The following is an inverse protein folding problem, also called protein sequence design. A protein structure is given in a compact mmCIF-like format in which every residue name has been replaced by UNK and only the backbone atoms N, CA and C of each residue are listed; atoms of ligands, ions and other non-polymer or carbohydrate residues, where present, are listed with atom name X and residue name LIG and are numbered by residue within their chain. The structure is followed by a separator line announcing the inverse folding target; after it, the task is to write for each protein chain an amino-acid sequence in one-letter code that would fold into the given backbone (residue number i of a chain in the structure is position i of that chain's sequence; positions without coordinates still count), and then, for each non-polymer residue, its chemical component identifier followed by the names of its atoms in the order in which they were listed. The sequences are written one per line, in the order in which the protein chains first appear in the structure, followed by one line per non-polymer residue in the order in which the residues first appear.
data_IF_264250930534
#
_entry.id   IF_264250930534
#
_cell.length_a   1.000
_cell.length_b   1.000
_cell.length_c   1.000
_cell.angle_alpha   90.00
_cell.angle_beta   90.00
_cell.angle_gamma   90.00
#
_symmetry.space_group_name_H-M   'P 1'
#
loop_
_entity.id
_entity.type
_entity.pdbx_description
1 polymer ?
#
# COMPACT_ATOMS: atom_id res chain seq x y z
N UNK A 1 -3.72 15.93 -7.03
CA UNK A 1 -3.60 14.54 -8.03
C UNK A 1 -5.15 14.20 -8.52
N UNK A 2 -5.48 13.64 -9.43
CA UNK A 2 -6.95 13.38 -9.64
C UNK A 2 -7.03 12.22 -9.62
N UNK A 3 -8.07 11.76 -8.91
CA UNK A 3 -8.86 10.40 -8.38
C UNK A 3 -9.13 9.38 -9.26
N UNK A 4 -9.33 9.50 -10.60
CA UNK A 4 -8.84 9.07 -11.99
C UNK A 4 -7.79 8.36 -12.20
N UNK A 5 -6.63 9.21 -11.61
CA UNK A 5 -4.90 8.38 -11.97
C UNK A 5 -4.82 7.37 -11.23
N UNK A 6 -5.25 7.86 -9.83
CA UNK A 6 -5.10 6.45 -8.72
C UNK A 6 -6.19 5.17 -9.32
N UNK A 7 -7.40 5.66 -9.48
CA UNK A 7 -8.25 4.28 -9.76
C UNK A 7 -7.44 3.85 -11.52
N UNK A 8 -7.33 4.75 -11.97
CA UNK A 8 -6.51 3.84 -13.80
C UNK A 8 -5.39 3.05 -13.04
N UNK A 9 -4.39 3.75 -12.68
CA UNK A 9 -3.24 2.86 -12.34
C UNK A 9 -3.28 1.65 -11.34
N UNK A 10 -4.23 1.47 -10.56
CA UNK A 10 -4.59 0.65 -9.72
C UNK A 10 -4.97 -0.42 -10.50
N UNK A 11 -6.18 0.00 -11.11
CA UNK A 11 -6.67 -1.26 -11.64
C UNK A 11 -5.70 -1.77 -12.87
N UNK A 12 -4.59 -0.93 -13.67
CA UNK A 12 -3.46 -1.52 -14.01
C UNK A 12 -3.19 -2.49 -13.83
N UNK A 13 -2.32 -2.32 -12.30
CA UNK A 13 -1.93 -3.01 -11.56
C UNK A 13 -2.10 -3.97 -10.87
N UNK A 14 -3.54 -4.01 -10.86
CA UNK A 14 -4.25 -5.07 -10.84
C UNK A 14 -4.54 -6.38 -11.59
N UNK A 15 -4.45 -5.76 -12.91
CA UNK A 15 -4.43 -6.43 -14.18
C UNK A 15 -3.14 -7.27 -14.59
N UNK A 16 -2.14 -5.78 -14.49
CA UNK A 16 -0.32 -6.72 -14.52
C UNK A 16 -0.36 -7.52 -13.00
N UNK A 17 -0.76 -7.85 -12.34
CA UNK A 17 -0.59 -8.92 -11.60
C UNK A 17 -1.36 -9.84 -11.53
N UNK A 18 -2.21 -10.45 -12.46
CA UNK A 18 -3.17 -11.32 -12.94
C UNK A 18 -3.87 -11.82 -12.12
N UNK A 19 -4.45 -11.07 -10.94
CA UNK A 19 -5.47 -11.50 -9.96
C UNK A 19 -6.83 -11.42 -10.22
N UNK A 20 -6.69 -11.67 -11.56
CA UNK A 20 -8.12 -11.72 -12.54
C UNK A 20 -8.28 -13.41 -12.73
N UNK A 21 -7.04 -13.89 -12.54
CA UNK A 21 -7.54 -15.42 -13.04
C UNK A 21 -8.18 -16.41 -12.60
N UNK A 22 -9.40 -16.91 -12.67
CA UNK A 22 -10.16 -17.54 -12.37
C UNK A 22 -11.77 -16.49 -11.99
N UNK A 23 -12.38 -15.90 -13.27
CA UNK A 23 -13.76 -15.51 -13.19
C UNK A 23 -14.06 -14.28 -12.71
N UNK A 24 -12.85 -13.63 -11.72
CA UNK A 24 -14.06 -12.50 -10.82
C UNK A 24 -13.43 -11.14 -11.56
N UNK A 25 -13.31 -10.37 -13.22
CA UNK A 25 -13.50 -9.20 -13.62
C UNK A 25 -13.84 -8.31 -12.81
N UNK A 26 -14.99 -8.63 -11.81
CA UNK A 26 -15.45 -7.02 -11.15
C UNK A 26 -14.71 -7.28 -9.75
N UNK A 27 -13.67 -8.14 -9.47
CA UNK A 27 -12.85 -7.78 -8.23
C UNK A 27 -12.00 -7.12 -8.69
N UNK A 28 -11.12 -7.17 -9.40
CA UNK A 28 -10.23 -5.75 -9.83
C UNK A 28 -10.67 -4.30 -9.89
N UNK A 29 -12.08 -4.35 -10.21
CA UNK A 29 -12.58 -3.34 -10.34
C UNK A 29 -13.16 -2.86 -9.06
N UNK A 30 -13.96 -3.82 -8.45
CA UNK A 30 -14.36 -3.28 -6.64
C UNK A 30 -13.11 -2.63 -6.10
N UNK A 31 -12.50 -3.42 -6.08
CA UNK A 31 -10.53 -3.17 -5.69
C UNK A 31 -10.29 -1.64 -6.05
N UNK A 32 -10.12 -1.75 -7.52
CA UNK A 32 -9.65 -0.30 -7.95
C UNK A 32 -10.50 0.88 -6.97
N UNK A 33 -11.62 0.56 -7.09
CA UNK A 33 -12.82 1.96 -5.85
C UNK A 33 -12.15 1.88 -4.54
N UNK A 34 -12.44 0.60 -3.94
CA UNK A 34 -11.75 0.38 -2.27
C UNK A 34 -10.44 0.76 -2.21
N UNK A 35 -9.45 1.03 -3.21
CA UNK A 35 -8.15 2.11 -2.75
C UNK A 35 -8.52 3.33 -3.42
N UNK A 36 -9.69 3.87 -4.42
CA UNK A 36 -9.63 5.28 -4.13
C UNK A 36 -10.69 5.96 -3.38
N UNK A 37 -11.05 5.13 -1.92
CA UNK A 37 -11.93 5.62 -1.30
C UNK A 37 -10.89 7.00 -0.71
N UNK A 38 -9.70 7.03 -0.35
CA UNK A 38 -9.14 7.74 0.20
C UNK A 38 -8.98 9.05 -0.17
N UNK A 39 -9.72 9.23 -1.92
CA UNK A 39 -9.36 10.55 -2.24
C UNK A 39 -10.89 10.71 -2.01
N UNK A 40 -11.92 10.24 -1.67
CA UNK A 40 -13.11 10.72 -1.46
C UNK A 40 -13.08 12.28 -0.24
N UNK A 41 -11.48 12.58 0.84
CA UNK A 41 -11.36 13.61 1.14
C UNK A 41 -11.57 14.37 0.16
N UNK A 42 -10.84 14.60 -0.63
CA UNK A 42 -10.17 15.23 -1.84
C UNK A 42 -11.98 15.95 -2.60
N UNK A 43 -13.03 15.04 -2.66
CA UNK A 43 -14.25 15.25 -3.54
C UNK A 43 -15.38 15.78 -2.58
N UNK A 44 -15.37 15.71 -0.96
CA UNK A 44 -16.02 16.50 0.00
C UNK A 44 -15.24 17.77 0.58
N UNK A 45 -14.05 17.81 0.14
CA UNK A 45 -13.38 18.76 0.24
C UNK A 45 -12.79 19.17 1.91
N UNK A 46 -12.59 17.72 2.44
CA UNK A 46 -12.70 17.94 3.77
C UNK A 46 -11.38 18.34 4.34
N UNK A 47 -11.49 18.95 5.66
CA UNK A 47 -10.23 19.40 6.41
C UNK A 47 -9.59 18.35 6.49
N UNK A 48 -7.98 18.65 6.50
CA UNK A 48 -6.72 17.80 6.66
C UNK A 48 -6.82 16.73 7.46
N UNK A 49 -7.74 17.32 8.77
CA UNK A 49 -7.70 16.30 10.06
C UNK A 49 -8.98 14.84 9.92
N UNK A 50 -9.77 14.86 8.69
CA UNK A 50 -10.64 13.86 8.42
C UNK A 50 -10.07 13.42 7.16
N UNK A 51 -8.96 13.56 7.13
CA UNK A 51 -8.21 12.22 5.65
C UNK A 51 -8.01 11.02 5.80
N UNK A 52 -9.10 10.57 5.28
CA UNK A 52 -8.29 8.97 4.79
C UNK A 52 -6.99 8.42 4.36
N UNK A 53 -6.48 8.96 4.26
CA UNK A 53 -4.79 9.79 4.09
C UNK A 53 -4.16 9.36 5.05
N UNK A 54 -4.31 8.68 6.07
CA UNK A 54 -3.22 8.80 7.65
C UNK A 54 -3.17 7.02 7.19
N UNK A 55 -2.25 6.81 8.45
CA UNK A 55 -1.45 5.51 8.23
C UNK A 55 -1.94 4.60 9.32
N UNK A 56 -3.17 4.78 9.69
CA UNK A 56 -4.41 3.68 9.70
C UNK A 56 -4.60 3.28 9.37
N UNK A 57 -5.59 3.96 7.76
CA UNK A 57 -6.56 3.29 6.67
C UNK A 57 -5.31 2.82 5.93
N UNK A 58 -4.14 3.36 5.84
CA UNK A 58 -3.53 3.18 4.29
C UNK A 58 -2.24 2.30 4.49
N UNK A 59 -2.12 2.22 5.90
CA UNK A 59 -1.13 1.22 5.95
C UNK A 59 -1.58 0.04 7.46
N UNK A 60 -2.04 0.24 8.60
CA UNK A 60 -2.38 -0.06 9.26
C UNK A 60 -3.70 -1.04 9.12
N UNK A 61 -4.89 -0.50 8.37
CA UNK A 61 -5.75 -1.61 8.23
C UNK A 61 -5.47 -2.55 6.71
N UNK A 62 -4.50 -1.98 5.92
CA UNK A 62 -4.28 -3.35 4.94
C UNK A 62 -3.77 -4.34 5.29
N UNK A 63 -2.64 -4.12 6.05
CA UNK A 63 -1.88 -4.75 7.42
C UNK A 63 -2.61 -5.88 7.92
N UNK A 64 -3.58 -5.20 8.73
CA UNK A 64 -4.35 -6.33 9.44
C UNK A 64 -5.28 -7.05 8.70
N UNK A 65 -5.29 -7.01 7.32
CA UNK A 65 -6.39 -7.43 6.30
C UNK A 65 -5.61 -8.81 5.71
N UNK A 66 -4.11 -8.02 5.56
CA UNK A 66 -3.08 -9.37 5.17
C UNK A 66 -3.13 -10.26 6.42
N UNK A 67 -2.93 -9.72 7.48
CA UNK A 67 -2.24 -11.44 8.58
C UNK A 67 -3.90 -12.06 8.85
N UNK A 68 -5.38 -11.18 8.23
CA UNK A 68 -6.29 -12.28 8.21
C UNK A 68 -6.68 -12.72 7.30
N UNK A 69 -6.05 -12.51 5.96
CA UNK A 69 -6.00 -13.44 4.60
C UNK A 69 -4.80 -14.65 5.02
N UNK A 70 -3.67 -14.30 5.76
CA UNK A 70 -2.68 -15.80 6.13
C UNK A 70 -3.28 -16.63 7.21
N UNK A 71 -4.45 -15.93 8.09
CA UNK A 71 -4.69 -16.91 8.87
C UNK A 71 -5.84 -17.84 8.65
N UNK A 72 -6.86 -17.05 7.61
CA UNK A 72 -7.88 -17.90 7.76
C UNK A 72 -7.77 -18.16 6.12
N UNK A 73 -7.33 -17.77 5.17
CA UNK A 73 -7.13 -18.57 3.51
C UNK A 73 -5.92 -19.81 3.62
N UNK A 74 -6.42 -21.21 4.25
CA UNK A 74 -6.04 -22.00 3.81
C UNK A 74 -5.31 -23.08 2.95
N UNK A 75 -6.55 -22.52 1.59
CA UNK A 75 -5.72 -23.36 0.16
C UNK A 75 -6.27 -22.48 -1.16
N UNK A 76 -6.16 -20.83 -0.85
CA UNK A 76 -6.63 -19.83 -1.94
C UNK A 76 -5.42 -18.88 -1.50
N UNK A 77 -4.96 -18.70 -2.34
CA UNK A 77 -3.85 -17.48 -3.08
C UNK A 77 -4.66 -15.82 -3.35
N UNK A 78 -5.93 -15.91 -3.71
CA UNK A 78 -6.65 -14.69 -3.85
C UNK A 78 -6.83 -13.62 -3.08
N UNK A 79 -7.29 -14.12 -1.58
CA UNK A 79 -7.30 -13.14 -0.32
C UNK A 79 -5.83 -12.24 -0.12
N UNK A 80 -5.18 -13.29 -0.45
CA UNK A 80 -3.07 -12.94 0.12
C UNK A 80 -2.88 -12.24 -0.67
N UNK A 81 -2.76 -12.45 -2.39
CA UNK A 81 -2.32 -11.11 -3.48
C UNK A 81 -3.60 -9.88 -3.27
N UNK A 82 -4.66 -10.10 -3.18
CA UNK A 82 -5.30 -8.87 -3.41
C UNK A 82 -5.03 -8.10 -1.93
N UNK A 83 -4.74 -8.29 -1.00
CA UNK A 83 -4.59 -7.52 0.60
C UNK A 83 -3.44 -6.98 0.42
N UNK A 84 -2.26 -7.66 0.15
CA UNK A 84 -0.86 -7.25 -0.54
C UNK A 84 -0.96 -6.28 -1.30
N UNK A 85 -1.51 -6.45 -2.40
CA UNK A 85 -1.94 -5.59 -3.43
C UNK A 85 -2.16 -4.35 -3.00
N UNK A 86 -3.76 -4.53 -2.13
CA UNK A 86 -4.18 -2.94 -1.76
C UNK A 86 -2.99 -2.39 -0.99
N UNK A 87 -2.50 -3.10 0.12
CA UNK A 87 -1.09 -2.27 0.81
C UNK A 87 -0.09 -2.05 0.03
N UNK A 88 0.08 -2.14 -1.00
CA UNK A 88 0.99 -1.66 -2.07
C UNK A 88 0.31 -0.09 -2.52
N UNK A 89 -0.87 -0.37 -3.54
CA UNK A 89 -1.72 0.75 -3.93
C UNK A 89 -1.74 1.41 -2.33
N UNK A 90 -2.46 1.43 -1.44
CA UNK A 90 -2.69 2.50 -0.80
C UNK A 90 -1.10 3.26 -0.10
N UNK A 91 -0.42 2.61 0.17
CA UNK A 91 1.37 3.23 0.03
C UNK A 91 1.77 3.97 -0.34
N UNK A 92 1.85 3.38 -1.70
CA UNK A 92 2.00 4.39 -3.43
C UNK A 92 1.46 5.31 -2.95
N UNK A 93 -0.19 5.49 -2.80
CA UNK A 93 -0.72 6.70 -2.86
C UNK A 93 -0.26 7.85 -2.22
N UNK A 94 -0.48 7.16 -0.40
CA UNK A 94 0.48 8.21 0.19
C UNK A 94 1.49 9.06 -0.06
N UNK A 95 2.22 7.73 -0.32
CA UNK A 95 3.72 8.15 -0.62
C UNK A 95 3.60 9.48 -2.05
N UNK A 96 2.61 8.96 -2.62
CA UNK A 96 2.52 10.29 -3.80
C UNK A 96 2.01 11.64 -3.37
N UNK A 97 1.01 11.59 -2.44
CA UNK A 97 0.46 12.69 -2.05
C UNK A 97 1.45 13.69 -1.39
N UNK A 98 2.36 13.05 -0.64
CA UNK A 98 3.54 13.93 -0.46
C UNK A 98 4.59 14.65 -1.47
N UNK A 99 4.27 14.53 -2.17
CA UNK A 99 4.99 14.82 -3.59
C UNK A 99 4.19 15.97 -4.15
N UNK A 100 3.13 15.27 -4.40
CA UNK A 100 2.28 16.15 -5.05
C UNK A 100 1.37 17.62 -5.07
N UNK A 101 2.02 18.06 -3.84
CA UNK A 101 0.85 19.05 -3.49
C UNK A 101 -0.18 19.06 -2.13
N UNK A 102 -0.21 17.79 -1.89
CA UNK A 102 -1.68 17.14 -0.93
C UNK A 102 -0.94 17.28 0.84
N UNK A 103 -1.58 18.49 1.17
CA UNK A 103 -0.71 18.42 2.80
C UNK A 103 -1.49 17.02 3.68
N UNK A 104 -1.01 16.28 3.95
CA UNK A 104 -1.21 14.79 4.63
C UNK A 104 -0.98 14.80 5.90
N UNK A 105 -1.88 14.57 6.75
CA UNK A 105 -1.64 14.54 8.35
C UNK A 105 -1.32 13.23 8.23
N UNK A 106 -0.51 12.90 7.97
CA UNK A 106 0.10 11.46 7.94
C UNK A 106 -0.23 10.46 9.10
N UNK A 107 0.19 11.13 10.40
CA UNK A 107 0.31 10.78 11.75
C UNK A 107 -1.07 10.88 12.91
N UNK A 108 -2.12 11.67 12.29
CA UNK A 108 -3.38 12.24 12.53
C UNK A 108 -4.13 10.84 13.64
N UNK A 109 -4.71 10.79 14.62
CA UNK A 109 -4.77 11.87 15.32
C UNK A 109 -3.50 12.45 16.83
N UNK A 110 -2.90 11.21 16.52
CA UNK A 110 -1.28 11.46 17.07
C UNK A 110 -0.43 12.53 17.06
N UNK A 111 -0.57 13.05 15.58
CA UNK A 111 0.93 14.45 15.25
C UNK A 111 -0.23 15.02 13.96
N UNK A 112 -0.34 16.59 13.98
CA UNK A 112 -1.11 17.79 13.30
C UNK A 112 -0.28 17.78 12.55
N UNK A 113 0.72 17.70 12.43
CA UNK A 113 1.99 18.32 11.27
C UNK A 113 1.59 17.28 9.90
N UNK A 114 1.56 18.34 9.00
CA UNK A 114 1.35 17.55 8.04
C UNK A 114 3.30 17.62 7.22
N UNK A 115 3.23 15.88 6.11
CA UNK A 115 4.43 15.61 5.43
C UNK A 115 3.79 16.42 4.29
N UNK A 116 4.85 17.26 3.76
CA UNK A 116 5.49 17.23 2.66
C UNK A 116 6.59 17.22 2.01
N UNK A 117 6.76 16.71 0.95
CA UNK A 117 8.20 16.63 0.12
C UNK A 117 8.39 17.90 -1.07
N UNK A 118 7.73 18.48 -0.97
CA UNK A 118 7.83 19.56 -2.25
C UNK A 118 8.83 20.54 -2.42
N UNK A 119 9.76 20.58 -1.74
CA UNK A 119 10.96 21.54 -1.06
C UNK A 119 11.98 21.50 -2.14
N UNK A 120 11.72 21.01 -3.74
CA UNK A 120 12.92 20.76 -4.54
C UNK A 120 12.32 20.75 -6.03
N UNK A 121 12.91 21.37 -6.76
CA UNK A 121 12.66 21.31 -8.27
C UNK A 121 14.35 21.96 -8.86
N UNK A 122 14.33 21.54 -9.88
CA UNK A 122 15.35 21.51 -11.13
C UNK A 122 14.88 22.26 -12.27
N UNK A 123 15.32 23.22 -12.56
CA UNK A 123 14.60 24.34 -13.26
C UNK A 123 15.67 24.08 -14.62
N UNK A 124 15.15 24.24 -15.90
CA UNK A 124 16.07 24.57 -17.27
C UNK A 124 15.19 26.06 -17.98
N UNK A 125 16.13 26.85 -17.61
CA UNK A 125 15.72 28.16 -18.68
C UNK A 125 15.53 28.06 -20.13
N UNK A 126 14.57 27.87 -20.89
CA UNK A 126 14.60 27.74 -22.40
C UNK A 126 14.13 29.16 -22.83
N UNK A 127 14.44 30.24 -23.91
CA UNK A 127 14.13 30.64 -24.37
C UNK A 127 13.31 31.52 -23.21
N UNK A 128 14.40 31.98 -21.73
CA UNK A 128 13.51 32.53 -21.23
C UNK A 128 12.46 32.24 -20.43
N UNK A 129 12.11 30.60 -20.74
CA UNK A 129 10.91 29.78 -19.87
C UNK A 129 11.45 29.19 -18.75
N UNK A 130 11.04 28.73 -17.97
CA UNK A 130 11.53 27.84 -16.98
C UNK A 130 10.89 26.89 -17.61
N UNK A 131 11.29 25.40 -17.23
CA UNK A 131 10.53 24.65 -17.44
C UNK A 131 10.86 23.46 -16.11
N UNK A 132 10.41 22.73 -15.41
CA UNK A 132 11.25 22.11 -14.79
C UNK A 132 11.61 20.58 -15.16
N UNK A 133 12.52 19.93 -14.82
CA UNK A 133 13.21 18.82 -15.56
C UNK A 133 13.09 18.17 -14.98
N UNK A 134 13.21 18.72 -13.10
CA UNK A 134 12.93 17.09 -12.15
C UNK A 134 12.01 18.09 -11.03
N UNK A 135 10.68 17.67 -10.77
CA UNK A 135 9.61 18.08 -10.05
C UNK A 135 9.46 17.14 -9.05
N UNK A 136 8.97 17.41 -7.82
CA UNK A 136 8.47 16.50 -6.56
C UNK A 136 7.92 16.02 -6.95
N UNK A 137 6.28 16.21 -8.01
CA UNK A 137 5.94 15.19 -8.18
C UNK A 137 5.86 14.13 -9.43
N UNK A 138 7.16 13.93 -10.26
CA UNK A 138 8.08 13.76 -11.32
C UNK A 138 8.48 12.55 -10.59
N UNK A 139 9.08 13.00 -9.12
CA UNK A 139 9.94 11.92 -8.39
C UNK A 139 9.07 10.83 -7.58
N UNK A 140 7.92 11.56 -6.90
CA UNK A 140 6.69 10.90 -6.39
C UNK A 140 5.88 9.77 -7.32
N UNK A 141 6.08 10.07 -8.76
CA UNK A 141 5.35 9.17 -9.78
C UNK A 141 6.28 8.15 -9.63
N UNK A 142 7.41 8.77 -10.02
CA UNK A 142 8.46 7.84 -9.85
C UNK A 142 8.41 6.19 -8.56
N UNK A 143 8.44 7.27 -7.88
CA UNK A 143 8.28 6.45 -6.50
C UNK A 143 7.21 5.34 -6.55
N UNK A 144 5.80 5.90 -6.47
CA UNK A 144 4.81 5.14 -7.09
C UNK A 144 4.46 3.97 -8.16
N UNK A 145 5.32 3.96 -8.95
CA UNK A 145 5.39 3.32 -10.34
C UNK A 145 6.33 2.06 -9.38
N UNK A 146 7.21 2.31 -8.84
CA UNK A 146 8.24 1.60 -8.31
C UNK A 146 7.87 0.77 -6.85
N UNK A 147 6.67 1.26 -6.30
CA UNK A 147 5.84 0.34 -5.40
C UNK A 147 5.06 -0.21 -6.49
N UNK A 148 4.34 0.30 -7.15
CA UNK A 148 3.24 -0.86 -7.58
C UNK A 148 3.89 -2.27 -8.73
N UNK A 149 5.39 -1.62 -8.86
CA UNK A 149 6.25 -2.96 -9.20
C UNK A 149 6.14 -4.33 -8.70
N UNK A 150 6.07 -4.00 -7.36
CA UNK A 150 5.97 -4.91 -6.41
C UNK A 150 4.53 -5.93 -6.89
N UNK A 151 3.71 -5.26 -7.29
CA UNK A 151 2.45 -6.49 -8.28
C UNK A 151 2.55 -7.33 -8.62
N UNK A 152 4.35 -7.24 -9.55
CA UNK A 152 5.06 -8.36 -10.64
C UNK A 152 5.48 -9.71 -9.64
N UNK A 153 5.23 -9.44 -8.56
CA UNK A 153 6.38 -10.08 -7.63
C UNK A 153 5.01 -10.61 -6.64
N UNK A 154 3.87 -10.44 -6.65
CA UNK A 154 2.60 -11.25 -5.32
C UNK A 154 2.61 -12.41 -5.22
N UNK A 155 3.01 -13.46 -6.20
CA UNK A 155 3.39 -14.65 -5.98
C UNK A 155 4.57 -15.22 -5.21
N UNK A 156 5.63 -14.83 -5.47
CA UNK A 156 6.80 -14.42 -4.74
C UNK A 156 6.41 -14.16 -3.13
N UNK A 157 5.70 -13.18 -2.81
CA UNK A 157 5.91 -12.53 -1.48
C UNK A 157 4.54 -12.91 -1.13
N UNK A 158 3.66 -13.99 -1.74
CA UNK A 158 2.86 -14.80 -0.73
C UNK A 158 3.55 -16.22 -0.54
N UNK A 159 4.59 -16.59 -1.38
CA UNK A 159 5.39 -17.80 -1.07
C UNK A 159 6.61 -17.46 -0.01
N UNK A 160 6.99 -16.29 0.24
CA UNK A 160 7.78 -16.00 0.96
C UNK A 160 7.04 -15.72 2.56
N UNK A 161 5.98 -15.54 2.48
CA UNK A 161 5.29 -15.14 3.65
C UNK A 161 4.58 -16.75 4.47
N UNK A 162 3.90 -17.25 3.55
CA UNK A 162 3.78 -18.44 3.39
C UNK A 162 4.81 -19.38 4.25
N UNK A 163 6.33 -19.05 4.02
CA UNK A 163 7.06 -19.69 4.17
C UNK A 163 7.42 -19.18 5.57
N UNK A 164 7.62 -18.25 5.44
CA UNK A 164 7.87 -17.41 6.72
C UNK A 164 7.56 -17.57 8.19
N UNK A 165 5.83 -18.15 7.89
CA UNK A 165 4.48 -17.78 8.84
C UNK A 165 5.06 -19.24 9.43
N UNK A 166 4.71 -19.95 8.58
CA UNK A 166 5.16 -22.17 8.49
C UNK A 166 6.48 -22.00 9.54
N UNK A 167 7.62 -21.27 9.38
CA UNK A 167 9.11 -21.13 10.46
C UNK A 167 8.82 -21.00 11.69
N UNK A 168 8.18 -19.48 11.24
CA UNK A 168 8.06 -18.74 12.94
C UNK A 168 7.10 -19.61 13.78
N UNK A 169 6.01 -20.04 13.19
CA UNK A 169 5.15 -21.12 13.49
C UNK A 169 5.60 -22.50 14.80
N UNK A 170 6.47 -23.11 13.92
CA UNK A 170 7.33 -24.26 13.94
C UNK A 170 8.33 -23.96 14.86
N UNK A 171 8.95 -22.51 14.41
CA UNK A 171 9.59 -22.29 15.77
C UNK A 171 9.12 -21.94 17.41
N UNK A 172 7.78 -21.50 17.42
CA UNK A 172 7.23 -21.47 18.53
C UNK A 172 6.61 -22.26 18.91
N UNK A 173 6.42 -23.12 18.18
CA UNK A 173 5.84 -24.82 18.90
C UNK A 173 6.85 -25.48 19.40
N UNK A 174 8.20 -25.20 18.78
CA UNK A 174 8.90 -26.16 19.55
C UNK A 174 9.95 -25.17 20.98
N UNK A 175 10.02 -23.78 21.02
CA UNK A 175 9.82 -23.19 21.87
C UNK A 175 9.29 -23.47 23.08
N UNK A 176 7.71 -23.90 22.95
CA UNK A 176 6.70 -23.84 23.77
C UNK A 176 7.23 -25.75 23.83
N UNK A 177 7.61 -26.41 23.47
CA UNK A 177 7.31 -27.63 23.82
C UNK A 177 8.97 -27.60 24.61
N UNK A 178 10.19 -26.85 24.60
CA UNK A 178 11.33 -26.69 25.25
C UNK A 178 11.00 -26.26 26.46
N UNK A 179 10.08 -25.61 26.77
CA UNK A 179 9.29 -24.98 28.33
C UNK A 179 8.77 -25.73 28.83
N UNK A 180 7.88 -26.28 28.17
CA UNK A 180 7.03 -27.62 29.12
C UNK A 180 8.12 -28.77 29.22
N UNK A 181 9.12 -28.99 28.76
CA UNK A 181 10.20 -30.19 29.43
C UNK A 181 10.67 -29.27 30.21
N UNK A 182 11.55 -28.29 30.37
CA UNK A 182 12.08 -27.32 31.57
C UNK A 182 11.33 -27.69 32.63
N UNK A 183 9.97 -27.00 32.72
CA UNK A 183 8.73 -27.39 33.64
C UNK A 183 8.65 -28.35 34.20
N UNK A 184 8.69 -29.83 33.17
CA UNK A 184 8.14 -31.32 33.70
C UNK A 184 9.92 -31.99 34.98
N UNK A 185 11.05 -31.14 34.16
CA UNK A 185 12.34 -31.49 35.19
C UNK A 185 12.49 -30.50 36.11
N UNK A 186 12.60 -31.11 37.55
CA UNK A 186 12.74 -30.40 38.56
C UNK A 186 14.00 -30.35 38.85
#
# INVERSE_FOLDING_TARGET
MDTLFHFLFTLIALYAARVHINHHHLAPFAFAFIATLPDMDHFFGMVPRCTFHNVFVTVLIPLLLILLAFKFERYGTFWKKSMILLLLVLTGHVVLDFFTGNSVMFIYPVNEQAINLQGFAYWVTIDGRQYPVVSPDSVGILIYCFILAGAFFLDELVDIQDRTHRGLGYAMSRLVEQVKSWLREP
#
